data_IF_477844218969
#
_entry.id   IF_477844218969
#
_cell.length_a   1.000
_cell.length_b   1.000
_cell.length_c   1.000
_cell.angle_alpha   90.00
_cell.angle_beta   90.00
_cell.angle_gamma   90.00
#
_symmetry.space_group_name_H-M   'P 1'
#
loop_
_entity.id
_entity.type
_entity.pdbx_description
1 polymer ?
#
# COMPACT_ATOMS: atom_id res chain seq x y z
N UNK A 1 -7.13 2.86 -5.81
CA UNK A 1 -5.92 2.32 -4.69
C UNK A 1 -5.76 0.68 -5.75
N UNK A 2 -4.73 -0.10 -6.83
CA UNK A 2 -4.90 -1.36 -6.38
C UNK A 2 -5.25 -1.96 -5.46
N UNK A 3 -5.40 -3.48 -5.22
CA UNK A 3 -5.54 -4.16 -4.05
C UNK A 3 -4.08 -4.63 -4.02
N UNK A 4 -3.55 -4.92 -2.82
CA UNK A 4 -2.49 -5.59 -2.19
C UNK A 4 -2.07 -6.97 -2.22
N UNK A 5 -3.33 -7.94 -2.54
CA UNK A 5 -3.31 -9.04 -2.40
C UNK A 5 -4.96 -9.89 -3.20
N UNK A 6 -4.62 -10.62 -3.65
CA UNK A 6 -5.96 -11.02 -3.94
C UNK A 6 -7.03 -11.58 -2.79
N UNK A 7 -6.53 -11.99 -1.87
CA UNK A 7 -7.47 -12.01 -0.64
C UNK A 7 -6.98 -10.99 0.38
N UNK A 8 -7.85 -9.84 0.72
CA UNK A 8 -7.44 -9.27 1.82
C UNK A 8 -7.98 -9.89 3.49
N UNK A 9 -7.36 -9.69 4.14
CA UNK A 9 -7.76 -10.55 5.61
C UNK A 9 -7.76 -9.56 6.53
N UNK A 10 -9.18 -9.15 7.10
CA UNK A 10 -9.70 -7.94 8.00
C UNK A 10 -9.81 -9.23 9.29
N UNK A 11 -9.63 -8.16 10.49
CA UNK A 11 -10.19 -8.50 11.94
C UNK A 11 -11.50 -7.82 11.85
N UNK A 12 -13.00 -8.90 12.59
CA UNK A 12 -13.96 -8.11 12.90
C UNK A 12 -14.08 -8.70 14.55
N UNK A 13 -15.25 -8.56 15.33
CA UNK A 13 -15.51 -8.56 16.58
C UNK A 13 -16.19 -10.12 16.29
N UNK A 14 -16.35 -10.30 15.28
CA UNK A 14 -17.13 -12.01 14.93
C UNK A 14 -15.74 -12.83 14.43
N UNK A 15 -14.57 -12.13 14.01
CA UNK A 15 -13.75 -13.32 13.97
C UNK A 15 -12.76 -12.51 12.91
N UNK A 16 -11.80 -13.21 11.95
CA UNK A 16 -11.33 -13.13 10.95
C UNK A 16 -12.17 -13.40 9.67
N UNK A 17 -12.38 -12.14 8.78
CA UNK A 17 -12.85 -11.87 7.51
C UNK A 17 -11.88 -11.92 6.28
N UNK A 18 -11.94 -13.01 5.64
CA UNK A 18 -11.70 -13.24 4.05
C UNK A 18 -12.20 -12.34 3.22
N UNK A 19 -11.74 -11.70 2.12
CA UNK A 19 -12.12 -10.89 1.60
C UNK A 19 -11.52 -10.77 0.05
N UNK A 20 -12.47 -11.91 -1.05
CA UNK A 20 -11.11 -11.84 -2.37
C UNK A 20 -12.01 -10.74 -2.87
N UNK A 21 -10.90 -10.64 -4.15
CA UNK A 21 -10.77 -9.77 -5.36
C UNK A 21 -12.18 -10.07 -6.02
N UNK A 22 -13.05 -9.24 -7.05
CA UNK A 22 -13.90 -9.51 -7.64
C UNK A 22 -13.75 -10.26 -8.91
N UNK A 23 -14.24 -10.93 -8.91
CA UNK A 23 -14.40 -11.77 -10.33
C UNK A 23 -13.16 -12.61 -11.01
N UNK A 24 -12.10 -13.43 -9.32
CA UNK A 24 -10.74 -13.96 -9.67
C UNK A 24 -10.77 -15.22 -9.91
N UNK A 25 -11.96 -16.06 -10.71
CA UNK A 25 -11.52 -16.65 -11.84
C UNK A 25 -11.05 -16.52 -13.17
N UNK A 26 -11.82 -15.42 -13.34
CA UNK A 26 -11.75 -14.97 -14.58
C UNK A 26 -10.62 -13.92 -15.10
N UNK A 27 -10.35 -13.18 -14.37
CA UNK A 27 -9.17 -11.73 -13.84
C UNK A 27 -8.28 -11.57 -12.80
N UNK A 28 -7.90 -13.26 -11.99
CA UNK A 28 -6.66 -13.13 -11.37
C UNK A 28 -5.38 -12.77 -13.03
N UNK A 29 -5.22 -12.61 -13.54
CA UNK A 29 -4.42 -12.26 -14.83
C UNK A 29 -4.10 -10.89 -14.97
N UNK A 30 -5.25 -10.38 -15.39
CA UNK A 30 -5.25 -9.05 -15.64
C UNK A 30 -5.25 -7.60 -14.32
N UNK A 31 -5.80 -8.13 -12.73
CA UNK A 31 -4.90 -7.41 -11.68
C UNK A 31 -3.52 -7.24 -11.69
N UNK A 32 -3.17 -5.95 -11.44
CA UNK A 32 -2.01 -5.29 -11.08
C UNK A 32 -2.19 -5.13 -9.29
N UNK A 33 -1.23 -5.78 -8.97
CA UNK A 33 -1.38 -6.19 -7.23
C UNK A 33 -0.52 -4.71 -7.16
N UNK A 34 -0.94 -4.15 -6.16
CA UNK A 34 -0.26 -2.80 -5.32
C UNK A 34 1.68 -3.05 -5.61
N UNK A 35 1.82 -4.10 -4.81
CA UNK A 35 3.74 -4.20 -5.20
C UNK A 35 4.36 -4.93 -6.34
N UNK A 36 3.06 -5.39 -7.43
CA UNK A 36 3.79 -6.18 -8.73
C UNK A 36 3.99 -4.04 -9.55
N UNK A 37 3.49 -3.03 -9.16
CA UNK A 37 3.49 -1.84 -9.66
C UNK A 37 5.59 -1.54 -9.66
N UNK A 38 6.00 -1.61 -10.26
CA UNK A 38 7.91 -0.93 -10.61
C UNK A 38 7.62 0.35 -10.19
N UNK A 39 7.11 1.33 -9.99
CA UNK A 39 6.77 3.04 -9.84
C UNK A 39 5.95 3.68 -9.98
N UNK A 40 5.75 5.18 -9.41
CA UNK A 40 4.50 5.48 -8.44
C UNK A 40 4.01 6.36 -9.95
N UNK A 41 5.09 6.21 -11.27
CA UNK A 41 4.95 7.53 -12.55
C UNK A 41 3.26 7.06 -13.05
N UNK A 42 2.85 5.85 -13.35
CA UNK A 42 1.93 5.65 -13.79
C UNK A 42 0.71 5.56 -12.96
N UNK A 43 0.48 5.39 -11.59
CA UNK A 43 -0.43 5.83 -10.86
C UNK A 43 -0.53 7.58 -10.80
N UNK A 44 0.66 8.20 -10.44
CA UNK A 44 0.65 9.51 -10.27
C UNK A 44 -0.33 10.30 -11.75
N UNK A 45 0.17 9.44 -12.68
CA UNK A 45 -0.27 9.81 -13.92
C UNK A 45 -1.50 10.15 -14.18
N UNK A 46 -2.45 9.01 -13.46
CA UNK A 46 -3.59 8.99 -13.98
C UNK A 46 -4.15 9.43 -12.35
N UNK A 47 -3.82 9.68 -11.48
CA UNK A 47 -4.38 10.41 -10.58
C UNK A 47 -4.41 11.99 -11.25
N UNK A 48 -3.34 12.43 -11.63
CA UNK A 48 -3.59 13.79 -12.84
C UNK A 48 -4.88 13.63 -13.81
N UNK A 49 -4.77 13.14 -14.06
CA UNK A 49 -5.84 12.89 -15.46
C UNK A 49 -7.05 12.62 -14.71
N UNK A 50 -7.29 12.15 -13.73
CA UNK A 50 -8.75 12.20 -13.03
C UNK A 50 -8.68 13.82 -12.43
N UNK A 51 -8.10 14.47 -11.77
CA UNK A 51 -7.44 15.37 -11.15
C UNK A 51 -8.38 16.30 -12.15
N UNK A 52 -8.02 16.02 -13.67
CA UNK A 52 -8.98 17.30 -14.42
C UNK A 52 -10.08 17.35 -14.49
N UNK A 53 -10.70 16.53 -14.18
CA UNK A 53 -12.12 16.59 -13.63
C UNK A 53 -12.82 16.38 -12.39
N UNK A 54 -12.19 16.46 -11.03
CA UNK A 54 -12.47 16.15 -9.99
C UNK A 54 -12.43 17.77 -9.38
N UNK A 55 -13.22 18.20 -9.20
CA UNK A 55 -13.37 19.86 -8.45
C UNK A 55 -12.62 20.33 -7.31
N UNK A 56 -12.56 19.17 -6.42
CA UNK A 56 -11.69 18.89 -4.97
C UNK A 56 -10.56 18.23 -5.38
N UNK A 57 -9.72 17.66 -4.42
CA UNK A 57 -8.88 16.73 -4.33
C UNK A 57 -9.00 15.15 -4.80
N UNK A 58 -7.67 14.26 -4.71
CA UNK A 58 -7.97 12.89 -4.52
C UNK A 58 -7.06 12.67 -3.19
N UNK A 59 -7.05 11.98 -2.39
CA UNK A 59 -6.42 11.15 -1.62
C UNK A 59 -5.06 9.98 -2.35
N UNK A 60 -4.02 10.58 -3.06
CA UNK A 60 -2.96 10.39 -3.88
C UNK A 60 -1.94 9.32 -3.09
N UNK A 61 -2.22 8.24 -3.07
CA UNK A 61 -1.00 7.73 -2.39
C UNK A 61 0.43 7.25 -2.98
N UNK A 62 1.58 7.11 -2.40
CA UNK A 62 2.72 6.91 -2.94
C UNK A 62 3.58 5.48 -2.26
N UNK A 63 4.16 4.62 -3.17
CA UNK A 63 4.34 3.62 -2.51
C UNK A 63 5.69 3.27 -3.02
N UNK A 64 6.44 2.60 -1.93
CA UNK A 64 7.63 2.21 -2.05
C UNK A 64 8.02 1.17 -1.30
N UNK A 65 8.98 -0.02 -2.29
CA UNK A 65 9.40 -1.30 -1.51
C UNK A 65 10.52 -1.33 -1.46
N UNK A 66 11.45 -1.08 -0.04
CA UNK A 66 12.49 -1.35 0.08
C UNK A 66 13.53 -2.14 -0.44
N UNK A 67 12.95 -2.97 -0.39
CA UNK A 67 13.46 -4.44 -1.37
C UNK A 67 14.27 -4.72 -2.68
N UNK A 68 13.63 -3.80 -3.27
CA UNK A 68 13.50 -3.48 -4.59
C UNK A 68 15.19 -2.33 -4.75
N UNK A 69 15.82 -1.54 -3.92
CA UNK A 69 16.64 -0.77 -3.30
C UNK A 69 18.32 -1.46 -2.88
N UNK A 70 19.04 -0.79 -3.35
CA UNK A 70 20.82 -1.09 -2.37
C UNK A 70 20.17 -1.11 -0.69
N UNK A 71 21.09 -1.69 -0.42
CA UNK A 71 21.02 -2.27 1.29
C UNK A 71 19.11 -1.87 1.96
N UNK A 72 18.28 -2.13 1.19
CA UNK A 72 17.06 -2.20 1.79
C UNK A 72 16.72 -1.24 2.34
N UNK A 73 16.82 0.05 1.34
CA UNK A 73 16.73 1.55 1.56
C UNK A 73 16.39 2.29 0.73
N UNK A 74 15.07 2.69 0.37
CA UNK A 74 14.73 3.87 -1.00
C UNK A 74 15.38 5.04 0.10
N UNK A 75 15.82 5.46 -1.21
CA UNK A 75 16.52 6.79 -1.93
C UNK A 75 15.94 7.98 -1.27
N UNK A 76 16.41 8.79 -0.69
CA UNK A 76 15.27 10.31 -0.48
C UNK A 76 15.70 10.82 -1.82
N UNK A 77 16.17 10.95 -2.37
CA UNK A 77 16.02 11.57 -4.30
C UNK A 77 15.01 11.05 -4.64
N UNK A 78 14.68 9.66 -4.74
CA UNK A 78 13.96 9.00 -5.57
C UNK A 78 12.23 9.93 -5.03
N UNK A 79 12.02 10.07 -3.53
CA UNK A 79 10.90 10.92 -3.19
C UNK A 79 11.00 12.43 -2.95
N UNK A 80 11.63 12.94 -3.64
CA UNK A 80 11.64 14.51 -3.78
C UNK A 80 11.50 14.15 -5.40
N UNK A 81 11.95 13.25 -6.11
CA UNK A 81 11.93 13.62 -7.39
C UNK A 81 9.98 13.15 -7.66
N UNK A 82 9.18 12.07 -7.03
CA UNK A 82 8.25 12.11 -7.40
C UNK A 82 7.07 13.12 -6.65
N UNK A 83 7.89 13.77 -5.65
CA UNK A 83 6.80 14.56 -5.02
C UNK A 83 7.04 15.86 -6.41
N UNK A 84 7.69 16.21 -7.09
CA UNK A 84 8.28 17.12 -8.18
C UNK A 84 6.73 16.60 -9.41
N UNK A 85 7.14 15.29 -9.68
CA UNK A 85 6.35 14.88 -10.56
C UNK A 85 5.15 15.06 -10.28
N UNK A 86 4.40 14.65 -8.83
CA UNK A 86 3.11 14.96 -8.26
C UNK A 86 2.81 16.25 -9.11
N UNK A 87 3.69 17.26 -8.47
CA UNK A 87 3.41 18.70 -8.40
C UNK A 87 3.11 19.04 -9.97
N UNK A 88 4.37 18.95 -10.85
CA UNK A 88 3.91 18.91 -12.51
C UNK A 88 2.77 18.35 -13.06
N UNK A 89 2.67 17.55 -12.50
CA UNK A 89 1.30 16.83 -13.25
C UNK A 89 -0.04 17.37 -12.77
N UNK A 90 0.03 18.07 -12.02
CA UNK A 90 -1.14 18.97 -10.93
C UNK A 90 -2.12 17.89 -10.41
N UNK A 91 -1.48 17.28 -9.83
CA UNK A 91 -1.44 16.63 -8.27
C UNK A 91 -1.60 17.77 -7.04
N UNK A 92 -2.86 17.57 -6.66
CA UNK A 92 -3.56 18.47 -5.54
C UNK A 92 -2.98 18.11 -4.02
N UNK A 93 -3.45 17.09 -4.08
CA UNK A 93 -2.51 16.33 -2.67
C UNK A 93 -2.19 15.00 -2.56
N UNK A 94 -0.98 14.64 -1.97
CA UNK A 94 -0.59 13.38 -1.41
C UNK A 94 -1.06 13.10 -0.11
N UNK A 95 -1.47 11.86 -0.22
CA UNK A 95 -2.26 11.18 1.26
C UNK A 95 -1.34 10.20 1.99
N UNK A 96 -0.82 8.94 1.93
CA UNK A 96 -0.26 8.20 2.78
C UNK A 96 0.87 8.23 1.99
N UNK A 97 2.06 7.92 2.56
CA UNK A 97 3.17 6.78 1.77
C UNK A 97 3.24 5.48 2.73
N UNK A 98 3.08 4.49 1.79
CA UNK A 98 2.57 3.15 1.75
C UNK A 98 4.37 2.53 1.57
N UNK A 99 5.37 2.20 2.78
CA UNK A 99 6.56 1.36 2.79
C UNK A 99 5.79 -0.23 2.82
N UNK A 100 6.64 -1.17 2.22
CA UNK A 100 6.66 -2.79 2.09
C UNK A 100 7.29 -2.75 3.59
N UNK A 101 6.82 -3.72 4.43
CA UNK A 101 7.18 -3.61 5.79
C UNK A 101 7.61 -5.35 5.77
N UNK A 102 7.56 -5.76 4.79
CA UNK A 102 7.77 -7.47 4.38
C UNK A 102 6.89 -8.03 5.19
N UNK A 103 6.38 -8.07 5.84
CA UNK A 103 4.93 -8.18 6.89
C UNK A 103 4.03 -8.81 5.74
N UNK A 104 3.93 -9.89 5.26
CA UNK A 104 2.70 -10.53 4.31
C UNK A 104 1.43 -10.43 5.76
N UNK A 105 0.29 -10.26 4.63
CA UNK A 105 -0.97 -10.22 5.38
C UNK A 105 -1.31 -11.22 6.08
N UNK A 106 -0.51 -11.88 6.31
CA UNK A 106 -0.54 -12.97 6.89
C UNK A 106 0.47 -13.72 8.13
N UNK A 107 0.92 -12.39 8.97
CA UNK A 107 1.34 -12.43 10.52
C UNK A 107 0.20 -11.70 10.89
N UNK A 108 -0.81 -12.57 11.35
CA UNK A 108 -1.42 -12.36 12.68
C UNK A 108 -0.55 -12.88 13.42
N UNK A 109 0.24 -11.81 14.40
CA UNK A 109 0.60 -11.96 15.40
C UNK A 109 -0.02 -12.74 16.38
N UNK A 110 0.24 -14.07 16.48
CA UNK A 110 -0.37 -15.09 17.66
C UNK A 110 -0.14 -14.03 19.04
N UNK A 111 -1.85 -13.51 18.99
CA UNK A 111 -2.03 -13.05 20.63
C UNK A 111 -1.28 -14.39 21.20
N UNK A 112 -0.09 -14.42 21.58
CA UNK A 112 0.27 -14.80 22.93
C UNK A 112 -0.58 -14.39 23.85
N UNK A 113 -1.37 -15.21 24.31
CA UNK A 113 -2.39 -14.84 25.11
C UNK A 113 -1.96 -15.02 26.74
N UNK A 114 -0.54 -15.46 26.91
CA UNK A 114 -0.37 -15.54 27.96
C UNK A 114 1.52 -14.38 27.85
N UNK A 115 1.45 -13.46 27.32
CA UNK A 115 2.57 -12.14 27.56
C UNK A 115 2.25 -11.19 28.84
N UNK A 116 1.21 -12.17 29.35
CA UNK A 116 0.79 -11.19 31.02
C UNK A 116 0.99 -12.02 32.01
N UNK A 117 1.62 -12.76 32.02
CA UNK A 117 1.58 -13.95 32.92
C UNK A 117 2.73 -13.66 34.14
N UNK A 118 3.85 -12.90 33.80
CA UNK A 118 5.37 -12.50 34.89
C UNK A 118 5.55 -10.99 34.92
N UNK A 119 4.38 -9.68 34.61
CA UNK A 119 5.07 -8.88 35.13
C UNK A 119 5.80 -7.47 34.46
N UNK A 120 6.04 -8.15 33.29
CA UNK A 120 7.54 -7.57 33.03
C UNK A 120 6.82 -7.60 30.96
N UNK A 121 6.46 -6.83 30.70
CA UNK A 121 6.06 -6.11 29.60
C UNK A 121 7.55 -6.06 28.32
N UNK A 122 7.57 -6.60 27.50
CA UNK A 122 8.89 -6.14 26.63
C UNK A 122 8.62 -4.93 25.65
N UNK A 123 9.38 -4.07 25.28
CA UNK A 123 9.33 -3.11 24.89
C UNK A 123 9.22 -3.65 23.40
#
# INVERSE_FOLDING_TARGET
EPPRGFVSIKQSKDGILKQIVPDYENLKDKYELLWDIKDNEGYLQLCAIMQKFVDQSISTNTHYDPSQYDGNKVPMKLFLMDLLKAYKYGVKTLYYHTTRDGGGEGVIEKEDDNACADGVCKL
#
